data_IF_448701076918
#
_entry.id   IF_448701076918
#
_cell.length_a   1.000
_cell.length_b   1.000
_cell.length_c   1.000
_cell.angle_alpha   90.00
_cell.angle_beta   90.00
_cell.angle_gamma   90.00
#
_symmetry.space_group_name_H-M   'P 1'
#
loop_
_entity.id
_entity.type
_entity.pdbx_description
1 polymer ?
#
# COMPACT_ATOMS: atom_id res chain seq x y z
N UNK A 1 -4.80 -8.52 -25.51
CA UNK A 1 -6.01 -8.27 -24.63
C UNK A 1 -5.90 -7.28 -23.52
N UNK A 2 -6.90 -6.11 -23.22
CA UNK A 2 -6.72 -5.15 -22.05
C UNK A 2 -7.19 -6.19 -21.00
N UNK A 3 -6.79 -5.85 -20.12
CA UNK A 3 -7.13 -6.54 -18.80
C UNK A 3 -7.86 -5.49 -17.87
N UNK A 4 -8.90 -5.76 -17.92
CA UNK A 4 -10.05 -4.75 -17.70
C UNK A 4 -11.10 -5.95 -16.36
N UNK A 5 -10.66 -5.54 -15.15
CA UNK A 5 -10.81 -5.98 -13.87
C UNK A 5 -10.85 -4.98 -12.64
N UNK A 6 -11.08 -5.38 -11.56
CA UNK A 6 -11.03 -5.26 -10.24
C UNK A 6 -9.84 -6.11 -9.21
N UNK A 7 -8.73 -6.11 -9.12
CA UNK A 7 -7.93 -6.90 -8.36
C UNK A 7 -8.00 -6.60 -6.69
N UNK A 8 -7.66 -4.72 -6.49
CA UNK A 8 -8.49 -4.68 -5.36
C UNK A 8 -9.76 -5.15 -4.28
N UNK A 9 -9.63 -5.07 -2.85
CA UNK A 9 -10.96 -4.61 -2.00
C UNK A 9 -11.88 -3.67 -2.03
N UNK A 10 -13.24 -3.38 -2.04
CA UNK A 10 -13.87 -2.45 -2.10
C UNK A 10 -13.94 -2.02 -1.21
N UNK A 11 -13.67 -0.49 -0.74
CA UNK A 11 -13.52 0.61 0.29
C UNK A 11 -14.91 0.50 0.67
N UNK A 12 -15.51 0.55 2.08
CA UNK A 12 -17.10 0.51 2.06
C UNK A 12 -17.09 1.76 3.51
N UNK A 13 -17.75 2.97 2.92
CA UNK A 13 -18.75 4.00 4.27
C UNK A 13 -19.97 4.05 3.88
N UNK A 14 -20.87 3.51 4.99
CA UNK A 14 -22.03 3.73 5.17
C UNK A 14 -22.56 2.99 3.43
N UNK A 15 -23.51 3.51 2.64
CA UNK A 15 -23.95 3.26 1.32
C UNK A 15 -23.31 3.58 0.31
N UNK A 16 -22.19 4.21 0.71
CA UNK A 16 -21.27 4.71 -0.42
C UNK A 16 -19.45 3.33 -0.44
N UNK A 17 -19.44 2.79 -1.55
CA UNK A 17 -18.44 2.11 -2.46
C UNK A 17 -17.27 2.30 -3.04
N UNK A 18 -16.17 2.37 -2.82
CA UNK A 18 -15.02 2.92 -3.30
C UNK A 18 -13.95 1.76 -4.36
N UNK A 19 -14.24 1.50 -5.34
CA UNK A 19 -12.83 0.47 -6.23
C UNK A 19 -11.70 1.30 -6.85
N UNK A 20 -10.71 0.71 -7.47
CA UNK A 20 -9.91 1.22 -8.07
C UNK A 20 -9.80 -0.47 -9.29
N UNK A 21 -9.82 -0.02 -10.25
CA UNK A 21 -10.09 -0.75 -11.51
C UNK A 21 -8.35 -0.86 -12.39
N UNK A 22 -8.09 -2.16 -12.58
CA UNK A 22 -6.60 -2.46 -13.73
C UNK A 22 -6.57 -1.45 -15.00
N UNK A 23 -7.89 -0.79 -15.00
CA UNK A 23 -7.52 0.34 -16.28
C UNK A 23 -7.00 1.99 -15.79
N UNK A 24 -6.85 2.31 -14.23
CA UNK A 24 -6.52 3.23 -13.85
C UNK A 24 -7.69 4.38 -13.44
N UNK A 25 -8.79 3.36 -12.87
CA UNK A 25 -10.04 4.22 -12.41
C UNK A 25 -10.32 4.04 -11.28
N UNK A 26 -10.51 4.82 -10.74
CA UNK A 26 -11.26 5.04 -9.03
C UNK A 26 -13.01 5.29 -9.13
N UNK A 27 -13.35 4.92 -8.71
CA UNK A 27 -14.75 5.17 -8.78
C UNK A 27 -15.49 5.00 -6.86
N UNK A 28 -16.50 6.17 -7.25
CA UNK A 28 -17.52 6.17 -6.29
C UNK A 28 -18.76 5.44 -6.66
N UNK A 29 -19.28 4.28 -5.72
CA UNK A 29 -20.72 3.63 -5.99
C UNK A 29 -21.78 4.24 -4.68
N UNK A 30 -23.17 4.55 -5.29
CA UNK A 30 -23.99 4.58 -4.28
C UNK A 30 -24.40 2.77 -4.16
N UNK A 31 -24.21 1.69 -2.94
CA UNK A 31 -24.31 0.95 -3.04
C UNK A 31 -25.89 0.49 -2.53
N UNK A 32 -26.94 1.30 -2.78
CA UNK A 32 -28.46 1.15 -2.57
C UNK A 32 -28.63 0.93 -4.16
N UNK A 33 -28.05 1.24 -5.16
CA UNK A 33 -28.60 2.03 -6.59
C UNK A 33 -27.46 1.07 -7.62
N UNK A 34 -26.86 0.91 -7.23
CA UNK A 34 -25.15 1.05 -7.86
C UNK A 34 -24.73 1.93 -9.13
N UNK A 35 -25.13 2.99 -8.85
CA UNK A 35 -24.87 4.26 -9.63
C UNK A 35 -23.63 5.41 -9.09
N UNK A 36 -22.80 5.44 -10.13
CA UNK A 36 -21.16 6.20 -10.64
C UNK A 36 -21.73 7.30 -9.64
N UNK A 37 -21.07 7.98 -8.69
CA UNK A 37 -21.26 9.41 -8.03
C UNK A 37 -20.43 10.10 -8.57
N UNK A 38 -19.30 9.71 -8.70
CA UNK A 38 -18.19 9.98 -9.18
C UNK A 38 -17.11 9.39 -9.32
N UNK A 39 -15.92 9.41 -10.60
CA UNK A 39 -14.91 8.27 -10.75
C UNK A 39 -13.89 9.67 -11.43
N UNK A 40 -12.59 9.67 -11.71
CA UNK A 40 -11.71 9.52 -11.51
C UNK A 40 -10.05 8.92 -12.26
N UNK A 41 -9.78 9.33 -12.90
CA UNK A 41 -8.24 9.12 -13.12
C UNK A 41 -7.09 8.47 -12.43
N UNK A 42 -6.71 7.88 -11.90
CA UNK A 42 -5.67 6.91 -11.28
C UNK A 42 -4.16 6.71 -11.58
N UNK A 43 -4.04 6.98 -13.25
CA UNK A 43 -2.72 7.14 -14.00
C UNK A 43 -2.55 5.46 -14.97
N UNK A 44 -3.02 4.66 -14.05
CA UNK A 44 -2.53 3.08 -14.28
C UNK A 44 -2.98 2.05 -13.79
N UNK A 45 -2.82 0.98 -13.76
CA UNK A 45 -3.32 -0.16 -13.01
C UNK A 45 -3.42 0.23 -11.44
N UNK A 46 -4.06 -0.89 -10.59
CA UNK A 46 -4.13 -0.37 -9.10
C UNK A 46 -4.90 -2.13 -8.48
N UNK A 47 -3.66 -2.56 -8.12
CA UNK A 47 -3.96 -4.04 -7.25
C UNK A 47 -4.38 -3.65 -5.89
N UNK A 48 -3.66 -2.82 -5.08
CA UNK A 48 -3.57 -2.42 -4.14
C UNK A 48 -4.79 -1.64 -3.54
N UNK A 49 -5.44 -2.18 -2.13
CA UNK A 49 -6.79 -1.85 -1.84
C UNK A 49 -6.92 -0.26 -1.54
N UNK A 50 -7.81 0.59 -1.47
CA UNK A 50 -8.23 1.81 -1.11
C UNK A 50 -8.50 1.62 0.40
N UNK A 51 -7.48 2.48 0.96
CA UNK A 51 -7.57 2.57 2.51
C UNK A 51 -8.75 3.79 3.31
N UNK A 52 -9.35 4.39 3.79
CA UNK A 52 -10.01 5.08 4.39
C UNK A 52 -10.21 5.51 5.55
N UNK A 53 -10.01 6.41 5.75
CA UNK A 53 -9.34 7.16 6.65
C UNK A 53 -10.49 8.50 7.26
N UNK A 54 -11.22 8.40 8.44
CA UNK A 54 -12.30 9.54 9.22
C UNK A 54 -11.35 10.62 9.89
N UNK A 55 -10.53 12.05 9.09
CA UNK A 55 -9.71 12.73 9.82
C UNK A 55 -10.33 13.37 10.75
N UNK A 56 -11.27 14.10 10.52
CA UNK A 56 -12.49 14.55 11.20
C UNK A 56 -13.81 13.85 11.13
N UNK A 57 -14.50 14.36 12.10
CA UNK A 57 -16.26 13.74 12.30
C UNK A 57 -16.81 13.79 10.66
N UNK A 58 -17.39 12.66 9.80
CA UNK A 58 -17.86 13.02 8.82
C UNK A 58 -17.05 13.64 7.28
N UNK A 59 -15.44 13.85 7.76
CA UNK A 59 -14.59 14.15 6.74
C UNK A 59 -13.92 12.83 6.12
N UNK A 60 -14.58 12.09 5.18
CA UNK A 60 -13.60 10.93 4.94
C UNK A 60 -12.13 11.23 3.98
N UNK A 61 -11.18 10.67 3.81
CA UNK A 61 -10.42 10.54 2.94
C UNK A 61 -9.75 9.10 2.52
N UNK A 62 -9.52 9.23 1.03
CA UNK A 62 -9.53 8.03 0.48
C UNK A 62 -7.75 8.02 0.45
N UNK A 63 -6.94 6.82 0.53
CA UNK A 63 -5.78 6.38 0.52
C UNK A 63 -5.35 5.39 -0.41
N UNK A 64 -4.56 5.59 -1.68
CA UNK A 64 -4.44 4.53 -3.03
C UNK A 64 -3.09 4.93 -3.72
N UNK A 65 -2.67 4.25 -4.14
CA UNK A 65 -1.75 4.51 -5.10
C UNK A 65 -1.80 3.56 -6.61
N UNK A 66 -0.99 3.51 -7.57
CA UNK A 66 -0.96 3.14 -8.84
C UNK A 66 0.31 2.63 -9.39
N UNK A 67 0.20 1.59 -10.15
CA UNK A 67 1.41 1.04 -10.58
C UNK A 67 2.11 1.51 -11.66
N UNK A 68 3.37 0.93 -12.93
CA UNK A 68 3.87 1.55 -13.70
C UNK A 68 3.79 -0.21 -14.51
N UNK A 69 2.47 -0.22 -14.93
CA UNK A 69 1.78 -1.46 -15.73
C UNK A 69 1.58 -0.77 -17.41
N UNK A 70 0.54 -0.66 -17.81
CA UNK A 70 0.40 0.11 -18.82
C UNK A 70 0.99 1.17 -19.54
N UNK A 71 1.67 1.87 -18.56
CA UNK A 71 2.59 2.71 -19.02
C UNK A 71 4.16 2.46 -19.18
N UNK A 72 4.73 2.92 -20.10
CA UNK A 72 6.10 2.31 -20.77
C UNK A 72 6.98 2.58 -19.28
N UNK A 73 7.74 1.66 -18.94
CA UNK A 73 8.53 1.16 -17.50
C UNK A 73 10.45 2.09 -18.52
N UNK A 74 10.40 2.54 -17.31
CA UNK A 74 9.96 3.46 -16.58
C UNK A 74 9.28 4.34 -16.21
N UNK A 75 8.23 4.56 -15.32
CA UNK A 75 7.21 5.94 -15.10
C UNK A 75 7.02 6.55 -13.61
N UNK A 76 6.13 7.17 -13.43
CA UNK A 76 6.08 7.81 -12.39
C UNK A 76 4.82 6.63 -11.51
N UNK A 77 4.80 6.12 -10.51
CA UNK A 77 3.92 6.08 -9.58
C UNK A 77 3.36 6.71 -8.33
N UNK A 78 2.24 7.05 -8.47
CA UNK A 78 1.93 8.31 -7.78
C UNK A 78 0.90 7.38 -6.49
N UNK A 79 1.29 8.02 -5.00
CA UNK A 79 0.77 7.83 -4.09
C UNK A 79 -0.48 9.21 -4.00
N UNK A 80 -1.41 8.75 -3.55
CA UNK A 80 -2.66 10.33 -3.27
C UNK A 80 -3.59 10.19 -2.41
N UNK A 81 -4.20 10.79 -2.05
CA UNK A 81 -5.05 11.45 -1.09
C UNK A 81 -6.15 11.90 -1.67
N UNK A 82 -7.06 11.63 -1.27
CA UNK A 82 -8.68 11.69 -2.18
C UNK A 82 -9.43 12.13 -1.79
N UNK A 83 -10.44 13.36 -1.52
CA UNK A 83 -11.96 13.49 -0.76
C UNK A 83 -12.91 12.23 -1.11
N UNK A 84 -13.18 11.75 -0.02
CA UNK A 84 -14.12 10.46 -0.39
C UNK A 84 -14.87 10.72 -0.70
N UNK A 85 -16.23 12.39 -0.70
CA UNK A 85 -16.92 13.15 -1.24
C UNK A 85 -17.31 13.26 -2.56
N UNK A 86 -16.02 13.70 -2.78
CA UNK A 86 -15.67 14.25 -3.92
C UNK A 86 -14.99 13.84 -5.22
N UNK A 87 -13.70 13.00 -4.85
CA UNK A 87 -13.18 12.26 -5.72
C UNK A 87 -12.23 13.70 -6.22
N UNK A 88 -12.16 15.31 -5.59
CA UNK A 88 -10.66 15.90 -5.86
C UNK A 88 -9.52 15.14 -4.93
N UNK A 89 -8.60 15.64 -5.41
CA UNK A 89 -7.26 14.75 -4.98
C UNK A 89 -7.16 15.90 -4.03
N UNK A 90 -6.64 16.06 -2.98
CA UNK A 90 -5.68 16.49 -1.87
C UNK A 90 -4.52 16.51 -2.08
N UNK A 91 -3.58 15.79 -2.12
CA UNK A 91 -2.32 15.74 -2.40
C UNK A 91 -1.97 14.57 -3.39
N UNK A 92 -0.64 14.45 -4.07
CA UNK A 92 0.04 13.27 -3.95
C UNK A 92 1.26 13.21 -3.76
N UNK A 93 1.93 11.87 -3.51
CA UNK A 93 3.24 11.96 -3.52
C UNK A 93 3.90 11.01 -4.85
N UNK A 94 4.54 11.32 -5.25
CA UNK A 94 5.45 10.21 -5.75
C UNK A 94 7.13 9.36 -5.86
N UNK A 95 7.09 8.79 -6.62
CA UNK A 95 8.22 7.74 -7.09
C UNK A 95 8.52 7.54 -8.41
N UNK A 96 9.59 7.56 -9.18
CA UNK A 96 9.45 6.15 -10.24
C UNK A 96 9.88 4.93 -9.68
N UNK A 97 9.46 4.53 -10.42
CA UNK A 97 9.24 2.96 -10.79
C UNK A 97 9.47 2.48 -12.30
N UNK A 98 9.88 1.14 -11.37
CA UNK A 98 10.59 0.14 -12.98
C UNK A 98 9.55 -0.98 -12.90
N UNK A 99 8.75 -1.41 -14.40
CA UNK A 99 8.14 -2.63 -14.65
C UNK A 99 9.45 -3.22 -15.30
N UNK A 100 8.99 -4.74 -15.59
CA UNK A 100 9.92 -5.57 -16.14
C UNK A 100 9.23 -6.40 -17.22
N UNK A 101 9.57 -6.93 -18.49
CA UNK A 101 9.08 -8.08 -19.13
C UNK A 101 9.31 -9.30 -18.65
N UNK A 102 8.74 -10.05 -18.46
CA UNK A 102 8.41 -11.17 -17.70
C UNK A 102 7.63 -11.98 -18.95
N UNK A 103 7.73 -13.22 -19.73
CA UNK A 103 7.49 -14.25 -20.44
C UNK A 103 6.01 -13.63 -21.74
N UNK A 104 6.79 -12.10 -21.83
CA UNK A 104 5.59 -10.76 -22.52
C UNK A 104 4.64 -10.46 -22.13
N UNK A 105 4.64 -10.23 -20.30
CA UNK A 105 3.92 -9.87 -19.65
C UNK A 105 4.28 -8.76 -19.32
N UNK A 106 4.04 -7.57 -18.39
CA UNK A 106 4.46 -6.64 -17.59
C UNK A 106 4.84 -6.86 -16.14
N UNK A 107 5.81 -7.03 -15.41
CA UNK A 107 6.16 -7.48 -14.18
C UNK A 107 6.08 -6.03 -13.43
N UNK A 108 5.27 -5.73 -13.31
CA UNK A 108 5.17 -4.36 -12.44
C UNK A 108 6.20 -3.66 -11.26
N UNK A 109 5.97 -2.04 -11.30
CA UNK A 109 6.61 -1.80 -9.73
C UNK A 109 5.27 -0.82 -9.83
N UNK A 110 5.70 0.43 -8.67
CA UNK A 110 4.59 0.78 -7.84
C UNK A 110 4.20 0.82 -7.00
N UNK A 111 2.98 1.20 -6.56
CA UNK A 111 2.29 0.56 -5.48
C UNK A 111 1.15 -0.61 -5.40
N UNK A 112 1.11 -1.41 -5.46
CA UNK A 112 0.65 -2.93 -5.51
C UNK A 112 0.47 -3.05 -3.85
N UNK A 113 1.26 -3.15 -2.90
CA UNK A 113 0.42 -3.13 -1.74
C UNK A 113 -0.39 -2.14 -1.11
N UNK A 114 -1.02 -2.62 -0.18
CA UNK A 114 -2.22 -1.77 0.42
C UNK A 114 -1.65 -0.58 1.19
N UNK A 115 -1.68 0.69 1.21
CA UNK A 115 -1.26 1.37 2.39
C UNK A 115 -1.31 0.60 3.85
N UNK A 116 -1.13 1.77 4.46
CA UNK A 116 -1.30 1.24 6.26
C UNK A 116 -1.28 2.69 6.69
N UNK A 117 -2.96 3.04 7.22
CA UNK A 117 -2.78 4.03 7.53
C UNK A 117 -2.52 4.38 9.39
N UNK A 118 -1.44 4.80 9.85
CA UNK A 118 -1.47 5.66 11.25
C UNK A 118 -2.22 5.78 12.12
N UNK A 119 -2.27 5.07 13.25
CA UNK A 119 -3.31 5.09 14.60
C UNK A 119 -2.59 5.94 15.97
N UNK A 120 -3.20 5.86 16.38
CA UNK A 120 -2.59 6.58 18.17
C UNK A 120 -1.22 7.27 17.57
N UNK A 121 -0.10 7.04 18.51
CA UNK A 121 1.28 8.10 17.88
C UNK A 121 1.29 8.18 16.57
N UNK A 122 0.75 7.39 15.59
CA UNK A 122 1.25 7.17 14.23
C UNK A 122 -0.08 8.46 13.63
N UNK A 123 -1.08 8.43 13.91
CA UNK A 123 -2.38 8.95 13.08
C UNK A 123 -2.38 9.78 12.55
N UNK A 124 -0.86 10.51 12.17
CA UNK A 124 -0.65 11.28 11.28
C UNK A 124 0.16 11.47 10.12
N UNK A 125 0.36 9.94 9.78
CA UNK A 125 1.41 9.43 9.32
C UNK A 125 0.25 8.36 8.73
N UNK A 126 0.77 8.41 7.18
CA UNK A 126 0.43 6.80 6.09
C UNK A 126 1.53 6.69 5.62
N UNK A 127 1.30 4.98 5.13
CA UNK A 127 2.64 4.23 5.13
C UNK A 127 2.08 3.75 3.88
N UNK A 128 2.98 3.71 2.86
CA UNK A 128 3.23 2.68 1.24
C UNK A 128 4.53 1.92 0.95
N UNK A 129 4.32 0.83 0.24
CA UNK A 129 5.38 0.28 -0.31
C UNK A 129 5.26 0.89 -2.16
N UNK A 130 6.66 1.28 -2.07
CA UNK A 130 6.94 1.81 -4.08
C UNK A 130 7.62 0.54 -4.81
N UNK A 131 7.45 -0.95 -4.48
CA UNK A 131 7.83 -1.56 -5.69
C UNK A 131 8.74 -0.92 -7.17
N UNK A 132 9.70 -1.66 -6.90
CA UNK A 132 10.57 -1.06 -7.92
C UNK A 132 10.82 -0.34 -8.34
N UNK A 133 11.91 0.82 -6.76
CA UNK A 133 11.55 1.93 -6.98
C UNK A 133 12.92 2.80 -7.57
N UNK A 134 14.00 1.79 -7.55
CA UNK A 134 15.52 1.59 -8.04
C UNK A 134 15.69 0.80 -9.16
N UNK A 135 16.64 1.34 -10.09
CA UNK A 135 17.19 0.00 -11.09
C UNK A 135 17.52 -1.49 -10.39
N UNK A 136 17.95 -1.22 -9.21
CA UNK A 136 17.98 -2.47 -8.87
C UNK A 136 16.98 -3.57 -8.30
N UNK A 137 15.72 -3.18 -8.40
CA UNK A 137 14.47 -3.51 -8.19
C UNK A 137 14.18 -3.57 -7.13
N UNK A 138 14.74 -2.51 -6.51
CA UNK A 138 14.47 -2.89 -4.71
C UNK A 138 12.88 -1.80 -4.61
N UNK A 139 12.24 -1.81 -3.59
CA UNK A 139 11.32 -1.50 -2.80
C UNK A 139 11.80 0.32 -1.91
N UNK A 140 10.86 1.26 -1.89
CA UNK A 140 10.68 2.10 -0.98
C UNK A 140 9.89 1.56 -0.13
N UNK A 141 9.41 1.61 1.45
CA UNK A 141 8.67 1.83 2.47
C UNK A 141 8.51 3.42 2.65
N UNK A 142 7.40 4.12 2.41
CA UNK A 142 7.60 5.23 2.82
C UNK A 142 6.90 5.48 3.31
N UNK A 143 7.50 6.62 4.73
CA UNK A 143 5.96 7.48 5.59
C UNK A 143 5.85 8.74 5.35
N UNK A 144 4.55 8.97 4.90
CA UNK A 144 3.85 10.34 4.70
C UNK A 144 2.61 11.31 5.58
N UNK A 145 3.45 12.33 5.84
CA UNK A 145 2.10 12.70 6.60
C UNK A 145 0.90 13.36 5.76
N UNK A 146 -0.40 12.87 6.12
CA UNK A 146 -1.42 12.57 5.81
C UNK A 146 -1.70 13.91 5.73
N UNK A 147 -1.35 15.15 6.15
CA UNK A 147 -2.08 16.60 5.84
C UNK A 147 -1.84 17.58 5.19
N UNK A 148 -0.06 17.44 4.90
CA UNK A 148 0.61 17.90 3.82
C UNK A 148 0.75 17.18 2.87
N UNK A 149 0.86 15.57 2.63
CA UNK A 149 1.31 15.00 1.28
C UNK A 149 3.13 14.74 1.49
N UNK A 150 3.76 15.27 2.50
CA UNK A 150 5.48 15.24 2.42
C UNK A 150 6.24 14.06 3.15
N UNK A 151 6.54 13.53 2.60
CA UNK A 151 7.47 12.37 3.19
C UNK A 151 8.67 12.76 4.68
N UNK A 152 7.71 12.53 5.94
CA UNK A 152 8.81 12.28 7.24
C UNK A 152 10.04 11.39 6.72
N UNK A 153 9.99 10.23 6.30
CA UNK A 153 11.12 8.99 6.00
C UNK A 153 10.64 8.34 4.86
N UNK A 154 11.91 7.36 4.36
CA UNK A 154 12.07 6.18 3.96
C UNK A 154 12.67 5.22 3.71
N UNK A 155 12.49 4.28 3.64
CA UNK A 155 13.20 2.58 3.62
C UNK A 155 13.81 1.91 2.59
N UNK A 156 14.50 2.44 2.39
CA UNK A 156 14.85 1.07 0.86
C UNK A 156 15.21 -0.46 2.01
N UNK A 157 14.18 -1.34 0.89
CA UNK A 157 14.37 -2.59 1.31
C UNK A 157 15.92 -3.29 0.00
N UNK A 158 16.29 -4.61 0.49
CA UNK A 158 16.80 -5.29 0.25
C UNK A 158 16.33 -5.87 -1.29
N UNK A 159 14.57 -5.97 -1.62
CA UNK A 159 14.71 -6.14 -2.74
C UNK A 159 13.02 -5.51 -3.16
N UNK A 160 12.27 -5.99 -3.96
CA UNK A 160 10.65 -5.42 -4.43
C UNK A 160 10.03 -6.33 -3.62
N UNK A 161 9.03 -5.95 -3.18
CA UNK A 161 7.87 -6.21 -2.03
C UNK A 161 5.84 -5.96 -2.94
N UNK A 162 5.56 -6.65 -2.70
CA UNK A 162 4.11 -6.43 -2.70
C UNK A 162 3.24 -6.85 -1.96
N UNK A 163 3.55 -7.36 -0.59
CA UNK A 163 3.58 -7.44 0.47
C UNK A 163 2.78 -6.24 1.21
N UNK A 164 1.91 -6.27 1.70
CA UNK A 164 1.21 -4.86 2.17
C UNK A 164 1.82 -4.97 3.89
N UNK A 165 2.20 -3.89 4.20
CA UNK A 165 2.50 -3.84 5.69
C UNK A 165 1.32 -4.38 6.79
N UNK A 166 1.87 -4.35 8.11
CA UNK A 166 0.61 -4.48 8.70
C UNK A 166 1.37 -3.67 10.12
N UNK A 167 0.62 -2.89 10.64
CA UNK A 167 0.45 -2.22 11.96
C UNK A 167 0.53 -3.23 12.83
N UNK A 168 1.19 -2.61 14.43
CA UNK A 168 0.29 -2.62 15.43
C UNK A 168 1.10 -2.11 16.81
N UNK A 169 0.63 -1.85 17.64
CA UNK A 169 0.75 -0.77 18.62
C UNK A 169 1.25 -1.91 19.84
N UNK A 170 1.46 -0.80 20.82
CA UNK A 170 1.81 -1.46 22.60
C UNK A 170 0.93 -0.20 23.20
N UNK A 171 1.03 -0.71 24.51
CA UNK A 171 -0.03 -0.08 25.28
C UNK A 171 -0.18 1.56 25.73
N UNK A 172 1.35 2.22 25.74
CA UNK A 172 1.36 3.63 24.87
C UNK A 172 1.12 4.06 23.78
N UNK A 173 0.45 3.24 22.68
CA UNK A 173 0.14 3.51 21.63
C UNK A 173 1.42 4.16 20.62
N UNK A 174 2.37 3.40 20.80
CA UNK A 174 4.01 3.63 20.01
C UNK A 174 3.64 2.54 18.85
N UNK A 175 3.81 3.25 17.51
CA UNK A 175 3.44 2.01 16.26
C UNK A 175 4.27 1.49 16.06
N UNK A 176 4.31 0.33 15.61
CA UNK A 176 5.04 -0.55 14.59
C UNK A 176 4.77 -0.46 13.22
N UNK A 177 5.61 -1.49 12.52
CA UNK A 177 5.23 -1.81 11.09
C UNK A 177 6.28 -3.16 10.73
N UNK A 178 5.44 -4.13 10.61
CA UNK A 178 5.94 -5.41 9.93
C UNK A 178 5.62 -5.57 8.78
N UNK A 179 6.79 -5.49 7.71
CA UNK A 179 6.83 -5.91 6.44
C UNK A 179 8.07 -6.85 5.69
N UNK A 180 7.75 -7.46 4.81
CA UNK A 180 9.03 -8.30 4.05
C UNK A 180 8.76 -7.42 2.76
N UNK A 181 10.04 -8.58 1.77
CA UNK A 181 10.38 -8.55 0.55
C UNK A 181 10.46 -9.64 0.14
N UNK A 182 10.08 -9.75 -1.58
CA UNK A 182 10.10 -11.23 -2.39
C UNK A 182 11.52 -12.49 -2.08
N UNK A 183 12.75 -11.39 -1.19
CA UNK A 183 13.91 -11.97 -1.53
C UNK A 183 13.92 -13.21 0.56
N UNK A 184 12.75 -13.08 0.57
CA UNK A 184 12.70 -13.44 1.86
C UNK A 184 13.09 -12.52 3.26
N UNK A 185 13.07 -10.92 3.13
CA UNK A 185 14.00 -10.25 4.16
C UNK A 185 12.30 -10.12 4.75
N UNK A 186 12.95 -9.82 6.34
CA UNK A 186 12.30 -9.45 7.42
C UNK A 186 12.05 -8.08 7.73
N UNK A 187 11.15 -7.24 8.01
CA UNK A 187 11.97 -5.81 8.71
C UNK A 187 10.67 -5.44 9.81
N UNK A 188 11.02 -4.74 10.62
CA UNK A 188 10.59 -4.49 11.66
C UNK A 188 10.98 -3.13 12.02
N UNK A 189 9.84 -2.14 12.42
CA UNK A 189 9.86 -0.63 12.38
C UNK A 189 9.72 -0.14 13.27
N UNK A 190 10.30 0.70 14.32
CA UNK A 190 8.96 2.43 14.92
C UNK A 190 8.92 3.03 13.77
N UNK A 191 7.47 3.15 13.73
CA UNK A 191 7.00 3.77 12.60
C UNK A 191 6.47 5.47 12.75
N UNK A 192 7.22 5.54 14.33
CA UNK A 192 7.31 7.48 14.22
C UNK A 192 8.66 7.93 13.45
N UNK A 193 9.75 7.06 13.54
CA UNK A 193 11.14 7.30 13.28
C UNK A 193 11.35 7.04 12.48
N UNK A 194 10.87 5.77 11.78
CA UNK A 194 11.24 5.31 11.00
C UNK A 194 12.48 4.03 11.12
N UNK A 195 13.00 3.62 12.04
CA UNK A 195 14.57 3.18 12.74
C UNK A 195 14.14 1.59 12.64
N UNK A 196 14.78 0.83 12.39
CA UNK A 196 14.82 -0.58 12.23
C UNK A 196 15.14 -1.22 13.48
N UNK A 197 14.33 -1.88 13.59
CA UNK A 197 14.45 -2.77 15.20
C UNK A 197 14.71 -4.13 14.79
N UNK A 198 14.04 -4.47 14.16
CA UNK A 198 14.35 -6.12 13.55
C UNK A 198 14.74 -6.11 12.08
N UNK A 199 15.33 -6.92 11.49
CA UNK A 199 15.97 -7.44 10.35
C UNK A 199 16.45 -8.63 10.21
N UNK A 200 15.76 -9.29 9.34
CA UNK A 200 16.08 -11.26 9.25
C UNK A 200 16.23 -11.11 7.59
N UNK A 201 17.34 -12.45 7.55
CA UNK A 201 16.80 -13.20 5.89
C UNK A 201 16.37 -14.41 6.20
N UNK A 202 15.38 -14.86 5.23
CA UNK A 202 15.27 -16.35 5.37
C UNK A 202 15.15 -16.91 4.11
N UNK A 203 14.93 -18.15 3.89
CA UNK A 203 15.37 -18.53 2.51
C UNK A 203 13.41 -18.67 1.84
N UNK A 204 12.86 -18.36 2.33
CA UNK A 204 11.45 -18.12 1.87
C UNK A 204 11.32 -16.86 0.82
N UNK A 205 10.15 -17.31 0.19
CA UNK A 205 9.58 -15.78 -0.98
C UNK A 205 8.50 -15.44 0.12
N UNK A 206 8.15 -14.01 0.15
CA UNK A 206 7.07 -13.20 0.51
C UNK A 206 6.02 -12.40 -0.48
N UNK A 207 5.44 -12.81 -0.78
CA UNK A 207 4.08 -12.19 -1.61
C UNK A 207 2.94 -11.69 -0.88
N UNK A 208 2.73 -12.73 0.01
CA UNK A 208 1.43 -12.68 0.87
C UNK A 208 1.82 -11.12 2.21
N UNK A 209 0.28 -9.94 2.49
CA UNK A 209 0.48 -9.57 3.63
C UNK A 209 0.81 -10.44 5.53
N UNK A 210 1.22 -9.93 5.57
CA UNK A 210 1.45 -10.53 7.45
C UNK A 210 -0.24 -10.46 8.07
N UNK A 211 -0.16 -11.03 8.82
CA UNK A 211 -1.39 -10.87 10.30
C UNK A 211 -0.64 -10.87 11.89
N UNK A 212 -1.37 -9.29 12.06
CA UNK A 212 -0.84 -9.77 13.75
C UNK A 212 -2.26 -9.84 14.32
N UNK A 213 -1.34 -11.41 15.14
CA UNK A 213 -2.82 -11.69 16.17
C UNK A 213 -2.00 -12.12 17.49
N UNK A 214 -2.52 -11.51 18.70
CA UNK A 214 -1.97 -11.86 20.16
C UNK A 214 -0.56 -11.90 20.44
N UNK A 215 0.15 -11.20 19.86
CA UNK A 215 1.70 -10.93 19.96
C UNK A 215 2.16 -11.95 19.02
N UNK A 216 1.33 -12.33 17.83
CA UNK A 216 2.36 -13.18 17.12
C UNK A 216 2.09 -12.41 15.77
N UNK A 217 3.05 -12.54 14.76
CA UNK A 217 2.94 -12.36 13.30
C UNK A 217 2.96 -13.37 12.63
N UNK A 218 2.29 -13.51 11.60
CA UNK A 218 1.76 -14.48 11.06
C UNK A 218 2.00 -14.34 9.73
N UNK A 219 2.83 -14.73 8.74
CA UNK A 219 3.20 -14.46 7.36
C UNK A 219 3.09 -15.88 6.51
N UNK A 220 2.31 -15.57 5.15
CA UNK A 220 2.54 -17.22 4.68
C UNK A 220 3.32 -16.86 3.56
N UNK A 221 4.55 -18.22 3.08
CA UNK A 221 5.23 -17.74 2.11
C UNK A 221 4.62 -18.41 0.89
N UNK A 222 5.28 -17.48 -0.31
CA UNK A 222 5.46 -19.01 -1.91
C UNK A 222 5.55 -20.30 -1.33
N UNK A 223 4.77 -21.13 -1.40
CA UNK A 223 4.60 -22.71 -1.32
C UNK A 223 4.06 -23.09 -0.38
N UNK A 224 3.90 -23.55 0.67
CA UNK A 224 3.02 -24.18 1.79
C UNK A 224 3.70 -24.42 3.17
N UNK A 225 4.55 -23.06 3.54
CA UNK A 225 4.88 -22.71 4.44
C UNK A 225 4.54 -21.73 5.45
N UNK A 226 3.84 -21.84 6.56
CA UNK A 226 3.59 -20.30 7.23
C UNK A 226 4.15 -19.74 8.33
N UNK A 227 5.00 -18.49 8.50
CA UNK A 227 5.67 -18.82 9.62
C UNK A 227 5.02 -17.96 10.11
N UNK A 228 5.33 -18.37 11.76
CA UNK A 228 4.84 -17.69 13.15
C UNK A 228 6.14 -16.49 13.84
N UNK A 229 5.84 -15.74 14.09
CA UNK A 229 6.67 -14.59 14.98
C UNK A 229 6.48 -14.10 16.52
N UNK A 230 6.67 -14.46 17.41
CA UNK A 230 6.70 -13.72 19.11
C UNK A 230 7.10 -12.37 18.86
N UNK A 231 5.75 -11.29 18.91
CA UNK A 231 6.35 -10.10 19.38
C UNK A 231 7.13 -9.97 20.56
N UNK A 232 7.95 -9.85 21.34
CA UNK A 232 8.36 -9.53 22.63
C UNK A 232 8.53 -8.66 23.21
#
# INVERSE_FOLDING_TARGET
LFRHGIESSMAVIDNYGFVADNSGSILCLNLKNMEILWNIDNYDDTDATIMIDEENLGEFFLYIGNEVDDRPSPDTSHFRKICAKTGEEIWRFNRVCYGSMLNGKVNSGGILASPVLGKHKGKDLVFCIFARSDKQNRSDLVAVNKYTGKEKYSIKLDAYSWSSPADFYDEDGNMYLFFTDVSGTIYMIDALTGEMLFKESTDFCFEASPVILNNNVIIASRGTSVLCYEIK
#
